data_IF_900619688549
#
_entry.id   IF_900619688549
#
_cell.length_a   1.000
_cell.length_b   1.000
_cell.length_c   1.000
_cell.angle_alpha   90.00
_cell.angle_beta   90.00
_cell.angle_gamma   90.00
#
_symmetry.space_group_name_H-M   'P 1'
#
loop_
_entity.id
_entity.type
_entity.pdbx_description
1 polymer ?
#
# COMPACT_ATOMS: atom_id res chain seq x y z
N UNK A 1 11.35 -0.99 21.10
CA UNK A 1 10.63 -1.55 19.57
C UNK A 1 9.45 -0.64 19.15
N UNK A 2 9.40 -0.11 18.21
CA UNK A 2 8.09 0.97 18.11
C UNK A 2 6.81 -0.24 17.88
N UNK A 3 5.91 -0.05 17.87
CA UNK A 3 4.72 -1.09 17.69
C UNK A 3 4.78 -0.19 16.14
N UNK A 4 4.79 -0.73 15.38
CA UNK A 4 3.90 -0.67 14.01
C UNK A 4 2.74 -1.18 13.64
N UNK A 5 1.98 0.23 13.94
CA UNK A 5 0.61 -0.06 14.31
C UNK A 5 -0.14 0.89 13.35
N UNK A 6 -1.27 0.49 12.27
CA UNK A 6 -2.06 1.64 11.76
C UNK A 6 -3.31 2.09 13.14
N UNK A 7 -3.63 3.31 13.03
CA UNK A 7 -4.49 3.71 13.96
C UNK A 7 -5.77 2.72 13.80
N UNK A 8 -6.94 2.53 15.22
CA UNK A 8 -7.35 1.61 14.95
C UNK A 8 -8.97 1.73 14.31
N UNK A 9 -9.28 0.53 13.62
CA UNK A 9 -9.92 0.98 12.74
C UNK A 9 -11.35 0.48 13.20
N UNK A 10 -12.51 1.33 12.26
CA UNK A 10 -13.57 1.04 12.74
C UNK A 10 -14.58 1.33 11.52
N UNK A 11 -15.60 0.98 11.25
CA UNK A 11 -16.56 1.13 10.48
C UNK A 11 -17.39 1.88 9.62
N UNK A 12 -16.72 3.65 10.07
CA UNK A 12 -16.38 4.25 9.51
C UNK A 12 -15.11 5.02 8.57
N UNK A 13 -14.29 4.11 8.66
CA UNK A 13 -12.61 4.22 7.96
C UNK A 13 -12.65 4.08 6.72
N UNK A 14 -13.38 5.24 5.71
CA UNK A 14 -13.03 4.82 3.86
C UNK A 14 -11.60 4.78 3.61
N UNK A 15 -11.35 4.42 2.32
CA UNK A 15 -10.17 4.35 1.65
C UNK A 15 -9.31 5.24 1.71
N UNK A 16 -9.91 6.72 1.89
CA UNK A 16 -8.86 7.73 1.63
C UNK A 16 -8.27 8.08 3.28
N UNK A 17 -9.21 7.51 4.12
CA UNK A 17 -8.17 7.53 5.57
C UNK A 17 -7.58 7.03 5.81
N UNK A 18 -7.65 5.48 5.63
CA UNK A 18 -6.65 4.60 5.38
C UNK A 18 -5.01 4.70 4.64
N UNK A 19 -5.84 4.70 3.33
CA UNK A 19 -4.02 5.60 2.72
C UNK A 19 -3.62 6.48 3.38
N UNK A 20 -4.06 7.64 4.03
CA UNK A 20 -3.74 8.94 4.82
C UNK A 20 -2.61 7.73 5.83
N UNK A 21 -3.65 7.23 6.42
CA UNK A 21 -2.87 6.60 7.88
C UNK A 21 -1.73 5.66 7.25
N UNK A 22 -2.04 4.99 6.55
CA UNK A 22 -0.67 4.49 5.51
C UNK A 22 0.46 5.23 5.44
N UNK A 23 0.24 6.03 4.58
CA UNK A 23 1.20 7.15 4.33
C UNK A 23 2.17 7.90 5.66
N UNK A 24 1.12 7.72 6.32
CA UNK A 24 1.90 8.63 7.68
C UNK A 24 2.80 7.61 8.29
N UNK A 25 2.10 6.46 8.19
CA UNK A 25 3.04 5.38 9.05
C UNK A 25 4.10 5.04 8.30
N UNK A 26 4.02 4.95 6.91
CA UNK A 26 5.48 4.99 6.27
C UNK A 26 7.12 5.57 5.75
N UNK A 27 6.28 7.34 6.20
CA UNK A 27 7.01 8.02 6.04
C UNK A 27 7.87 8.18 7.54
N UNK A 28 7.23 7.55 8.52
CA UNK A 28 8.44 8.05 9.61
C UNK A 28 9.33 6.54 9.84
N UNK A 29 9.35 5.85 8.67
CA UNK A 29 10.31 4.49 8.85
C UNK A 29 11.47 4.46 7.42
N UNK A 30 11.44 5.53 7.47
CA UNK A 30 13.13 5.80 6.44
C UNK A 30 12.78 4.57 5.06
N UNK A 31 11.81 4.70 4.35
CA UNK A 31 11.73 3.84 3.11
C UNK A 31 12.27 4.36 2.07
N UNK A 32 12.50 3.64 1.06
CA UNK A 32 13.36 4.43 -0.46
C UNK A 32 11.86 3.92 -1.22
N UNK A 33 11.65 4.91 -1.98
CA UNK A 33 10.98 5.05 -3.38
C UNK A 33 11.27 5.07 -4.44
N UNK A 34 10.71 5.13 -5.68
CA UNK A 34 11.35 5.26 -6.66
C UNK A 34 10.88 3.81 -7.77
N UNK A 35 9.91 2.82 -7.50
CA UNK A 35 9.70 1.47 -7.94
C UNK A 35 8.14 1.56 -8.30
N UNK A 36 7.71 2.50 -9.28
CA UNK A 36 6.60 2.87 -9.50
C UNK A 36 6.03 3.79 -8.74
N UNK A 37 6.54 4.45 -7.54
CA UNK A 37 6.02 4.85 -6.85
C UNK A 37 7.07 5.96 -6.63
N UNK A 38 7.05 7.32 -5.91
CA UNK A 38 7.88 8.15 -6.12
C UNK A 38 7.50 9.04 -4.50
N UNK A 39 6.54 8.45 -3.67
CA UNK A 39 6.24 9.27 -2.38
C UNK A 39 5.26 7.98 -1.48
N UNK A 40 5.57 8.25 -0.21
CA UNK A 40 4.51 7.53 0.89
C UNK A 40 3.48 7.60 0.37
N UNK A 41 2.63 8.59 0.01
CA UNK A 41 1.33 8.73 -0.22
C UNK A 41 1.04 7.74 -1.59
N UNK A 42 1.53 8.01 -2.35
CA UNK A 42 1.32 6.96 -3.96
C UNK A 42 2.23 5.66 -3.50
N UNK A 43 3.07 4.93 -2.85
CA UNK A 43 2.97 3.98 -2.24
C UNK A 43 1.97 3.22 -1.29
N UNK A 44 1.38 3.75 -0.61
CA UNK A 44 -0.07 3.82 0.46
C UNK A 44 -1.18 3.55 -0.03
N UNK A 45 -1.53 4.45 -1.15
CA UNK A 45 -2.26 4.43 -2.78
C UNK A 45 -2.13 2.77 -3.10
N UNK A 46 -1.05 2.49 -3.80
CA UNK A 46 -0.69 1.22 -4.17
C UNK A 46 -1.12 0.16 -2.99
N UNK A 47 -0.36 0.06 -2.09
CA UNK A 47 -0.35 -0.71 -1.52
C UNK A 47 -2.31 -1.22 -0.87
N UNK A 48 -2.65 -0.05 -0.34
CA UNK A 48 -3.87 -0.24 -0.15
C UNK A 48 -5.43 -0.87 -1.35
N UNK A 49 -4.79 -0.14 -2.51
CA UNK A 49 -5.47 -0.72 -3.83
C UNK A 49 -5.13 -2.20 -3.89
N UNK A 50 -3.85 -2.87 -3.84
CA UNK A 50 -3.47 -3.87 -3.82
C UNK A 50 -4.20 -4.97 -2.79
N UNK A 51 -4.55 -4.35 -1.64
CA UNK A 51 -5.03 -5.41 -0.72
C UNK A 51 -6.02 -5.55 -0.83
N UNK A 52 -7.14 -4.65 -1.19
CA UNK A 52 -8.59 -4.58 -1.72
C UNK A 52 -8.58 -5.06 -2.80
N UNK A 53 -7.90 -4.91 -4.12
CA UNK A 53 -8.25 -5.59 -5.21
C UNK A 53 -8.80 -4.35 -6.22
N UNK A 54 -8.61 -2.90 -5.94
CA UNK A 54 -8.84 -1.79 -6.59
C UNK A 54 -8.80 -1.94 -7.63
N UNK A 55 -9.26 -1.19 -8.41
CA UNK A 55 -8.45 -0.51 -9.91
C UNK A 55 -8.15 0.82 -9.81
N UNK A 56 -6.52 1.06 -10.33
CA UNK A 56 -5.89 2.07 -10.27
C UNK A 56 -6.18 2.83 -11.23
N UNK A 57 -7.02 2.46 -12.27
CA UNK A 57 -6.83 3.23 -13.60
C UNK A 57 -8.41 4.13 -13.31
N UNK A 58 -9.51 3.84 -12.09
CA UNK A 58 -9.92 4.67 -12.01
C UNK A 58 -10.48 4.62 -10.33
N UNK A 59 -9.60 5.43 -9.78
CA UNK A 59 -9.13 5.19 -8.37
C UNK A 59 -10.36 6.35 -7.55
N UNK A 60 -10.87 7.20 -8.11
CA UNK A 60 -12.29 8.58 -7.68
C UNK A 60 -13.35 7.48 -6.93
N UNK A 61 -13.91 6.57 -7.90
CA UNK A 61 -14.77 5.48 -7.40
C UNK A 61 -14.91 4.73 -6.13
N UNK A 62 -13.66 4.68 -5.80
CA UNK A 62 -12.85 3.76 -4.70
C UNK A 62 -13.06 5.03 -3.42
N UNK A 63 -12.49 6.08 -3.37
CA UNK A 63 -11.79 6.83 -1.71
C UNK A 63 -12.83 6.77 -0.63
N UNK A 64 -14.13 6.57 -1.18
CA UNK A 64 -15.21 7.12 -0.07
C UNK A 64 -15.80 5.70 0.00
N UNK A 65 -15.32 4.43 0.03
CA UNK A 65 -15.68 3.49 -0.02
C UNK A 65 -15.34 3.14 1.77
N UNK A 66 -16.28 2.40 2.33
CA UNK A 66 -15.89 1.35 4.20
C UNK A 66 -15.02 0.77 3.65
N UNK A 67 -14.15 0.64 4.78
CA UNK A 67 -12.84 -1.11 4.46
C UNK A 67 -13.60 -1.67 5.56
N UNK A 68 -13.56 -2.55 5.17
CA UNK A 68 -14.31 -4.27 5.94
C UNK A 68 -12.96 -4.40 6.82
N UNK A 69 -12.98 -5.07 8.05
CA UNK A 69 -12.09 -5.59 8.69
C UNK A 69 -11.14 -6.35 8.57
N UNK A 70 -11.63 -7.49 7.62
CA UNK A 70 -10.28 -8.24 7.14
C UNK A 70 -9.71 -7.61 6.34
N UNK A 71 -9.97 -6.69 5.55
CA UNK A 71 -9.63 -5.82 4.31
C UNK A 71 -8.14 -5.00 5.50
N UNK A 72 -8.63 -4.44 6.38
CA UNK A 72 -7.60 -3.40 7.30
C UNK A 72 -7.02 -4.81 7.80
N UNK A 73 -7.13 -5.78 7.99
CA UNK A 73 -5.69 -6.49 8.67
C UNK A 73 -5.06 -6.72 7.53
N UNK A 74 -5.19 -7.29 6.53
CA UNK A 74 -4.54 -7.27 5.65
C UNK A 74 -3.81 -6.14 5.01
N UNK A 75 -4.18 -4.62 5.12
CA UNK A 75 -3.55 -3.83 4.55
C UNK A 75 -2.33 -3.79 6.10
N UNK A 76 -2.55 -3.70 6.74
CA UNK A 76 -1.78 -4.05 8.13
C UNK A 76 -0.89 -4.88 8.25
N UNK A 77 -0.73 -5.94 7.94
CA UNK A 77 0.05 -7.25 7.49
C UNK A 77 0.85 -6.35 5.89
N UNK A 78 0.75 -6.45 5.22
CA UNK A 78 1.45 -5.60 4.36
C UNK A 78 2.04 -4.84 4.67
N UNK A 79 1.48 -3.39 5.55
CA UNK A 79 2.77 -2.36 5.85
C UNK A 79 3.51 -2.94 6.96
N UNK A 80 3.43 -3.56 7.56
CA UNK A 80 4.02 -4.64 9.04
C UNK A 80 5.01 -4.73 8.24
N UNK A 81 5.05 -5.74 6.91
CA UNK A 81 6.15 -5.95 6.70
C UNK A 81 7.08 -5.52 5.49
N UNK A 82 6.46 -4.36 4.81
CA UNK A 82 7.08 -3.27 4.66
C UNK A 82 8.07 -2.18 4.68
N UNK A 83 7.82 -2.16 6.42
CA UNK A 83 8.30 -1.71 7.00
C UNK A 83 9.52 -2.78 7.89
N UNK A 84 9.11 -3.54 8.36
CA UNK A 84 10.38 -4.57 8.65
C UNK A 84 11.43 -5.00 7.67
N UNK A 85 10.49 -5.76 6.50
CA UNK A 85 11.44 -5.80 5.52
C UNK A 85 12.68 -5.21 4.59
N UNK A 86 11.76 -3.91 4.62
CA UNK A 86 12.04 -2.66 3.34
C UNK A 86 12.79 -2.66 2.25
N UNK A 87 11.83 -4.38 2.04
CA UNK A 87 11.72 -4.97 0.42
C UNK A 87 10.97 -3.88 0.03
N UNK A 88 11.31 -3.74 -1.60
CA UNK A 88 10.16 -2.55 -2.26
C UNK A 88 8.98 -3.35 -2.61
N UNK A 89 7.58 -2.48 -2.16
CA UNK A 89 5.88 -2.86 -2.20
C UNK A 89 5.99 -4.06 -3.36
N UNK A 90 6.71 -3.49 -4.77
CA UNK A 90 6.40 -4.10 -6.02
C UNK A 90 6.87 -5.81 -5.65
N UNK A 91 7.77 -6.39 -4.66
CA UNK A 91 8.18 -7.02 -4.85
C UNK A 91 7.59 -8.26 -3.60
N UNK A 92 6.81 -7.29 -2.88
CA UNK A 92 5.55 -7.61 -1.39
C UNK A 92 4.70 -8.07 -2.19
N UNK A 93 4.14 -7.48 -3.03
CA UNK A 93 2.78 -7.50 -3.46
C UNK A 93 2.83 -8.65 -5.27
N UNK A 94 4.13 -8.37 -5.41
CA UNK A 94 4.38 -9.39 -6.88
C UNK A 94 3.69 -8.70 -7.94
N UNK A 95 3.29 -7.48 -7.93
CA UNK A 95 3.00 -7.01 -9.05
C UNK A 95 3.60 -5.47 -8.92
N UNK A 96 4.09 -4.95 -10.33
CA UNK A 96 4.20 -3.30 -10.44
C UNK A 96 3.36 -2.93 -11.75
N UNK A 97 3.55 -1.64 -12.06
CA UNK A 97 2.33 -1.20 -13.10
C UNK A 97 3.29 -0.12 -13.87
N UNK A 98 3.71 -0.62 -15.07
CA UNK A 98 4.38 0.26 -16.13
C UNK A 98 3.93 0.73 -16.95
N UNK A 99 3.38 2.01 -17.57
CA UNK A 99 3.21 2.54 -19.00
C UNK A 99 1.87 1.97 -19.18
N UNK A 100 0.79 1.99 -18.30
CA UNK A 100 -0.48 1.57 -18.30
C UNK A 100 -0.71 -0.22 -18.19
N UNK A 101 0.08 -1.14 -17.69
CA UNK A 101 0.35 -2.52 -17.63
C UNK A 101 0.62 -2.93 -16.42
N UNK A 102 -0.22 -3.92 -16.22
CA UNK A 102 0.42 -4.77 -14.85
C UNK A 102 1.48 -5.48 -15.11
N UNK A 103 2.79 -5.48 -14.10
CA UNK A 103 3.67 -6.79 -14.84
C UNK A 103 3.51 -7.47 -13.09
N UNK A 104 4.24 -9.17 -13.31
CA UNK A 104 4.54 -10.11 -12.23
C UNK A 104 5.93 -9.94 -12.00
N UNK A 105 6.11 -9.39 -11.61
CA UNK A 105 7.73 -8.74 -10.68
C UNK A 105 8.23 -9.61 -9.35
N UNK A 106 9.16 -10.00 -9.20
CA UNK A 106 10.32 -10.58 -7.75
C UNK A 106 11.62 -10.11 -8.17
N UNK A 107 12.18 -10.68 -6.71
CA UNK A 107 13.69 -10.35 -7.09
C UNK A 107 14.63 -10.96 -7.75
N UNK A 108 14.10 -11.57 -8.77
CA UNK A 108 15.13 -11.72 -9.79
C UNK A 108 15.00 -10.59 -11.11
N UNK A 109 14.33 -10.05 -10.77
CA UNK A 109 14.23 -9.08 -12.03
C UNK A 109 14.11 -7.51 -11.58
N UNK A 110 14.54 -6.21 -12.31
CA UNK A 110 14.27 -5.35 -12.07
C UNK A 110 12.87 -4.61 -12.21
N UNK A 111 12.36 -4.29 -11.07
CA UNK A 111 10.87 -2.78 -11.01
C UNK A 111 11.63 -2.14 -12.17
N UNK A 112 10.26 -2.33 -13.70
CA UNK A 112 9.99 -1.20 -14.51
C UNK A 112 9.66 0.09 -13.93
#
# INVERSE_FOLDING_TARGET
MNNITLKAWNTETSIIDLIQDVAQLLSQHNLYYGHGTDNPTDEAAALVFFALGLDHFNPKKSYDLKVQSKDFEFVNELVTQRIKEKKPLAYITNESIFCGHKFFVDERVLIP
#
